data_IF_210054356305
#
_entry.id   IF_210054356305
#
_cell.length_a   1.000
_cell.length_b   1.000
_cell.length_c   1.000
_cell.angle_alpha   90.00
_cell.angle_beta   90.00
_cell.angle_gamma   90.00
#
_symmetry.space_group_name_H-M   'P 1'
#
loop_
_entity.id
_entity.type
_entity.pdbx_description
1 polymer ?
#
# COMPACT_ATOMS: atom_id res chain seq x y z
N UNK A 1 -2.59 -10.70 18.96
CA UNK A 1 -1.72 -11.89 19.42
C UNK A 1 -1.29 -13.22 20.25
N UNK A 2 -1.83 -14.44 19.86
CA UNK A 2 -2.03 -15.26 20.63
C UNK A 2 -0.25 -15.98 20.85
N UNK A 3 -0.27 -16.32 22.25
CA UNK A 3 0.37 -17.03 22.84
C UNK A 3 0.64 -18.28 23.38
N UNK A 4 0.94 -19.23 22.65
CA UNK A 4 0.52 -20.45 22.65
C UNK A 4 1.00 -21.36 23.95
N UNK A 5 2.17 -20.94 24.89
CA UNK A 5 2.32 -21.22 26.41
C UNK A 5 1.50 -20.99 27.44
N UNK A 6 0.72 -19.74 26.91
CA UNK A 6 -0.18 -19.22 28.03
C UNK A 6 -1.72 -19.13 27.91
N UNK A 7 -1.79 -19.65 26.61
CA UNK A 7 -3.17 -20.14 25.92
C UNK A 7 -3.92 -18.94 26.29
N UNK A 8 -3.14 -17.25 25.54
CA UNK A 8 -3.90 -16.38 26.07
C UNK A 8 -3.89 -15.47 24.63
N UNK A 9 -4.92 -14.25 23.95
CA UNK A 9 -4.66 -13.24 23.59
C UNK A 9 -4.17 -12.08 24.02
N UNK A 10 -3.33 -11.28 23.32
CA UNK A 10 -3.61 -9.71 23.68
C UNK A 10 -3.18 -8.96 22.59
N UNK A 11 -3.40 -7.83 22.59
CA UNK A 11 -3.06 -6.92 21.36
C UNK A 11 -1.70 -7.19 21.04
N UNK A 12 -1.25 -6.41 20.17
CA UNK A 12 0.06 -5.84 18.98
C UNK A 12 0.26 -4.67 19.64
N UNK A 13 1.40 -4.78 20.46
CA UNK A 13 2.04 -3.65 21.35
C UNK A 13 0.55 -3.45 22.27
N UNK A 14 0.77 -1.90 22.97
CA UNK A 14 -0.36 -1.77 24.23
C UNK A 14 -2.10 -1.55 23.56
N UNK A 15 -1.67 -1.02 21.84
CA UNK A 15 -3.01 -0.61 21.61
C UNK A 15 -3.66 -0.94 20.38
N UNK A 16 -2.50 -2.26 19.76
CA UNK A 16 -3.18 -2.90 18.24
C UNK A 16 -3.59 -1.50 17.51
N UNK A 17 -4.82 -1.81 16.49
CA UNK A 17 -5.21 -0.70 15.27
C UNK A 17 -6.50 -0.47 15.66
N UNK A 18 -7.02 0.71 15.67
CA UNK A 18 -8.13 1.45 16.42
C UNK A 18 -9.62 1.27 15.20
N UNK A 19 -9.23 0.74 13.97
CA UNK A 19 -10.53 0.35 12.68
C UNK A 19 -10.20 -0.79 12.19
N UNK A 20 -10.85 -1.23 10.96
CA UNK A 20 -10.35 -2.32 10.35
C UNK A 20 -9.34 -2.76 9.48
N UNK A 21 -9.00 -3.78 9.58
CA UNK A 21 -8.08 -3.98 8.60
C UNK A 21 -8.42 -4.87 7.36
N UNK A 22 -8.05 -4.29 6.16
CA UNK A 22 -8.56 -5.16 5.02
C UNK A 22 -7.55 -5.90 4.61
N UNK A 23 -5.79 -5.36 4.71
CA UNK A 23 -5.10 -6.42 4.04
C UNK A 23 -4.22 -6.49 4.79
N UNK A 24 -3.42 -7.38 5.00
CA UNK A 24 -2.31 -7.36 5.87
C UNK A 24 -1.49 -8.67 4.82
N UNK A 25 0.00 -7.95 5.52
CA UNK A 25 1.60 -8.78 4.66
C UNK A 25 2.27 -8.73 5.33
N UNK A 26 3.61 -10.01 5.09
CA UNK A 26 4.63 -10.18 5.57
C UNK A 26 6.23 -9.47 4.71
N UNK A 27 6.70 -9.28 5.12
CA UNK A 27 8.18 -8.85 4.59
C UNK A 27 8.81 -9.94 4.41
N UNK A 28 8.83 -10.61 2.68
CA UNK A 28 9.32 -12.02 2.41
C UNK A 28 10.60 -11.95 2.64
N UNK A 29 11.65 -11.42 3.19
CA UNK A 29 13.03 -11.15 3.32
C UNK A 29 13.40 -11.55 4.26
N UNK A 30 13.19 -11.04 5.41
CA UNK A 30 13.20 -11.22 6.94
C UNK A 30 12.31 -11.62 7.65
N UNK A 31 11.28 -11.45 6.72
CA UNK A 31 9.62 -11.66 8.19
C UNK A 31 9.67 -11.09 9.77
N UNK A 32 10.29 -9.71 9.18
CA UNK A 32 10.83 -8.15 10.72
C UNK A 32 9.74 -6.97 10.53
N UNK A 33 8.89 -7.29 9.70
CA UNK A 33 7.86 -6.33 9.59
C UNK A 33 6.85 -7.35 8.75
N UNK A 34 5.69 -6.67 9.65
CA UNK A 34 4.03 -7.21 9.14
C UNK A 34 3.19 -5.75 8.79
N UNK A 35 3.01 -5.60 7.47
CA UNK A 35 2.54 -4.84 7.29
C UNK A 35 0.79 -4.67 7.24
N UNK A 36 0.13 -3.80 7.80
CA UNK A 36 -1.50 -3.84 8.09
C UNK A 36 -1.64 -2.53 7.13
N UNK A 37 -3.21 -2.43 6.47
CA UNK A 37 -3.80 -1.43 5.49
C UNK A 37 -5.27 -1.88 5.83
N UNK A 38 -5.68 -1.08 6.02
CA UNK A 38 -7.62 -0.81 5.83
C UNK A 38 -7.92 0.60 6.17
N UNK A 39 -8.91 0.49 7.41
CA UNK A 39 -9.93 1.64 7.23
C UNK A 39 -10.24 2.21 9.14
N UNK A 40 -8.39 2.77 9.33
CA UNK A 40 -7.94 3.20 10.61
C UNK A 40 -7.60 4.49 10.75
N UNK A 41 -7.16 4.96 11.39
CA UNK A 41 -6.69 6.18 11.99
C UNK A 41 -5.41 6.05 12.79
N UNK A 42 -5.22 4.98 13.89
CA UNK A 42 -3.93 4.51 14.50
C UNK A 42 -3.60 3.23 14.97
N UNK A 43 -2.52 2.86 14.90
CA UNK A 43 -1.34 2.26 15.23
C UNK A 43 -0.81 2.09 16.17
N UNK A 44 -1.14 1.22 17.57
CA UNK A 44 -0.25 1.29 18.35
C UNK A 44 -0.33 3.13 19.37
N UNK A 45 -1.37 3.46 19.59
CA UNK A 45 -1.48 4.88 20.13
C UNK A 45 -1.05 6.00 19.12
N UNK A 46 -0.65 5.94 17.86
CA UNK A 46 0.39 7.26 17.00
C UNK A 46 -1.35 7.04 16.20
N UNK A 47 -1.18 8.01 15.39
CA UNK A 47 -1.52 8.97 14.46
C UNK A 47 -0.89 8.28 13.22
N UNK A 48 -1.13 7.11 12.75
CA UNK A 48 -0.77 6.31 11.57
C UNK A 48 -1.74 5.84 10.56
N UNK A 49 -2.75 6.64 9.96
CA UNK A 49 -4.15 6.35 8.97
C UNK A 49 -3.58 5.15 8.43
N UNK A 50 -4.47 4.69 8.08
CA UNK A 50 -4.66 3.62 6.79
C UNK A 50 -3.60 2.54 6.72
N UNK A 51 -2.42 2.64 6.68
CA UNK A 51 -0.98 2.05 6.45
C UNK A 51 -0.36 1.78 7.79
N UNK A 52 0.00 1.30 8.45
CA UNK A 52 1.11 0.83 9.79
C UNK A 52 1.60 -0.71 9.28
N UNK A 53 2.85 -0.73 10.50
CA UNK A 53 3.89 -1.99 10.02
C UNK A 53 4.14 -1.74 11.48
N UNK A 54 4.22 -3.38 11.98
CA UNK A 54 4.92 -4.04 13.35
C UNK A 54 6.20 -4.52 12.87
N UNK A 55 7.06 -4.37 13.75
CA UNK A 55 8.64 -4.75 13.83
C UNK A 55 8.16 -6.10 14.85
N UNK A 56 8.65 -7.47 14.00
CA UNK A 56 8.29 -8.47 14.90
C UNK A 56 8.81 -9.01 16.34
N UNK A 57 9.91 -8.32 16.15
CA UNK A 57 11.78 -8.98 16.86
C UNK A 57 11.44 -7.56 18.00
N UNK A 58 11.48 -6.62 17.81
CA UNK A 58 11.22 -5.46 19.21
C UNK A 58 9.52 -5.21 19.48
N UNK A 59 8.61 -5.79 18.88
CA UNK A 59 7.37 -5.89 19.14
C UNK A 59 7.07 -4.41 19.40
N UNK A 60 6.73 -3.80 18.50
CA UNK A 60 6.67 -2.45 18.75
C UNK A 60 6.06 -2.08 17.15
N UNK A 61 4.98 -1.33 17.09
CA UNK A 61 4.49 -0.58 15.97
C UNK A 61 5.41 0.28 15.42
N UNK A 62 6.18 0.68 14.48
CA UNK A 62 6.81 1.60 13.74
C UNK A 62 6.35 2.56 12.72
N UNK A 63 6.30 3.83 12.64
CA UNK A 63 5.81 5.05 12.42
C UNK A 63 6.55 4.85 10.76
N UNK A 64 5.50 4.98 10.20
CA UNK A 64 5.69 4.90 8.40
C UNK A 64 5.38 6.42 8.34
N UNK A 65 5.97 6.77 6.87
CA UNK A 65 5.99 8.25 6.16
C UNK A 65 4.45 8.60 6.40
N UNK A 66 4.28 9.84 6.37
CA UNK A 66 2.78 10.39 6.29
C UNK A 66 2.29 10.02 5.11
N UNK A 67 1.39 8.95 5.28
CA UNK A 67 0.45 8.39 4.20
C UNK A 67 -0.44 9.66 3.46
N UNK A 68 -1.51 10.47 4.53
CA UNK A 68 -2.38 11.31 3.92
C UNK A 68 -1.20 12.64 3.22
N UNK A 69 -0.34 13.02 3.62
CA UNK A 69 0.90 14.09 3.15
C UNK A 69 0.92 13.38 1.71
N UNK A 70 1.25 11.72 1.70
CA UNK A 70 1.78 11.55 0.05
C UNK A 70 0.71 11.78 -0.92
N UNK A 71 -0.97 11.94 -0.16
CA UNK A 71 -2.12 12.05 -1.51
C UNK A 71 -2.03 13.35 -1.35
N UNK A 72 -3.12 14.09 -0.25
CA UNK A 72 -3.66 15.14 -1.23
C UNK A 72 -3.51 15.95 0.47
N UNK A 73 -2.82 15.38 1.43
CA UNK A 73 -3.20 15.99 2.59
C UNK A 73 -4.34 15.76 3.68
N UNK A 74 -5.26 14.67 3.16
CA UNK A 74 -6.51 14.71 3.27
C UNK A 74 -6.33 13.65 4.01
N UNK A 75 -6.50 13.42 5.51
CA UNK A 75 -6.80 12.30 6.35
C UNK A 75 -8.57 11.64 6.72
N UNK A 76 -9.52 11.97 5.78
CA UNK A 76 -10.82 11.37 6.11
C UNK A 76 -10.69 10.04 5.79
N UNK A 77 -10.24 9.23 7.21
CA UNK A 77 -10.42 7.74 7.18
C UNK A 77 -11.57 6.94 6.67
N UNK A 78 -12.96 7.49 6.31
CA UNK A 78 -14.16 6.85 5.57
C UNK A 78 -13.49 6.75 4.20
N UNK A 79 -12.71 7.88 3.07
CA UNK A 79 -12.49 7.62 2.41
C UNK A 79 -11.26 6.93 1.92
N UNK A 80 -10.58 6.64 3.10
CA UNK A 80 -8.97 5.64 2.64
C UNK A 80 -9.16 4.17 2.52
N UNK A 81 -9.30 3.61 1.91
CA UNK A 81 -9.86 2.11 1.66
C UNK A 81 -8.95 1.85 1.03
N UNK A 82 -7.54 1.09 2.05
CA UNK A 82 -6.90 0.13 1.64
C UNK A 82 -7.22 -1.19 1.33
N UNK A 83 -7.20 -1.79 -0.02
CA UNK A 83 -7.81 -3.37 0.19
C UNK A 83 -6.90 -4.09 0.02
N UNK A 84 -5.73 -4.15 -0.66
CA UNK A 84 -4.32 -4.80 -0.67
C UNK A 84 -3.09 -3.90 -0.60
N UNK A 85 -2.46 -4.97 0.26
CA UNK A 85 -0.58 -4.29 0.53
C UNK A 85 0.11 -5.68 -0.26
N UNK A 86 1.31 -5.64 -0.94
CA UNK A 86 2.11 -6.29 -1.22
C UNK A 86 3.68 -5.70 -0.16
N UNK A 87 4.34 -6.84 0.66
CA UNK A 87 5.65 -6.13 0.91
C UNK A 87 6.44 -6.94 0.02
N UNK A 88 7.67 -5.86 -0.50
CA UNK A 88 8.52 -7.11 -1.95
C UNK A 88 10.02 -7.10 -0.83
N UNK A 89 9.80 -6.46 0.24
CA UNK A 89 11.69 -6.53 1.22
C UNK A 89 12.19 -4.78 1.19
N UNK A 90 13.31 -4.76 1.88
CA UNK A 90 13.80 -4.28 2.13
C UNK A 90 12.65 -3.05 2.59
N UNK A 91 11.89 -3.33 3.29
CA UNK A 91 11.37 -2.39 4.32
C UNK A 91 10.29 -1.57 2.76
N UNK A 92 9.82 -1.96 2.01
CA UNK A 92 9.14 -1.39 0.65
C UNK A 92 7.98 -2.28 0.52
N UNK A 93 7.22 -1.90 0.33
CA UNK A 93 5.13 -1.95 0.06
C UNK A 93 4.46 -1.41 -0.82
N UNK A 94 4.31 -2.07 -2.03
CA UNK A 94 3.03 -1.76 -2.68
C UNK A 94 2.10 -1.74 -1.87
N UNK A 95 0.96 -0.66 -1.71
CA UNK A 95 -0.53 -0.62 -0.93
C UNK A 95 -1.37 -0.14 -2.22
N UNK A 96 -2.73 -0.96 -2.17
CA UNK A 96 -3.71 -0.67 -3.85
C UNK A 96 -4.93 -0.47 -2.44
N UNK A 97 -5.66 0.23 -3.46
CA UNK A 97 -7.18 0.21 -2.39
C UNK A 97 -8.18 1.41 -3.46
N UNK A 98 -9.18 2.20 -2.57
CA UNK A 98 -9.62 3.10 -3.10
C UNK A 98 -9.32 4.36 -1.92
N UNK A 99 -8.52 5.39 -2.39
CA UNK A 99 -8.34 6.33 -1.71
C UNK A 99 -8.26 7.70 -2.62
N UNK A 100 -8.79 8.60 -1.94
CA UNK A 100 -9.13 10.27 -2.84
C UNK A 100 -7.91 10.61 -3.09
N UNK A 101 -7.29 11.28 -4.33
CA UNK A 101 -6.36 12.49 -4.59
C UNK A 101 -7.29 13.11 -5.39
N UNK A 102 -7.01 14.52 -4.93
CA UNK A 102 -7.24 15.67 -6.03
C UNK A 102 -6.66 15.80 -7.03
N UNK A 103 -6.25 15.18 -7.75
CA UNK A 103 -5.50 14.61 -9.00
C UNK A 103 -5.10 14.13 -9.85
N UNK A 104 -6.85 13.10 -9.84
CA UNK A 104 -6.82 12.05 -10.75
C UNK A 104 -7.07 10.92 -10.87
N UNK A 105 -7.22 10.85 -9.46
CA UNK A 105 -7.08 8.84 -8.92
C UNK A 105 -6.13 8.14 -8.48
N UNK A 106 -5.67 8.37 -7.49
CA UNK A 106 -4.49 7.24 -6.70
C UNK A 106 -5.12 6.14 -5.82
N UNK A 107 -5.67 4.36 -6.87
CA UNK A 107 -5.51 3.53 -6.29
C UNK A 107 -4.42 2.79 -5.88
N UNK A 108 -3.25 3.67 -5.80
CA UNK A 108 -1.46 2.45 -6.50
C UNK A 108 -0.91 3.57 -5.88
N UNK A 109 -0.04 3.32 -5.07
CA UNK A 109 1.18 3.85 -4.12
C UNK A 109 2.68 2.58 -3.86
N UNK A 110 3.31 3.44 -3.76
CA UNK A 110 4.55 2.39 -3.39
C UNK A 110 5.36 2.89 -2.02
N UNK A 111 5.79 2.50 -1.40
CA UNK A 111 6.94 3.15 0.22
C UNK A 111 8.23 2.41 0.04
N UNK A 112 9.47 3.18 0.24
CA UNK A 112 10.40 2.74 -0.48
C UNK A 112 11.41 3.74 0.52
N UNK A 113 12.60 3.92 0.92
CA UNK A 113 13.82 4.55 1.55
C UNK A 113 12.73 5.47 2.53
N UNK A 114 12.16 5.31 3.24
CA UNK A 114 11.35 6.36 3.74
C UNK A 114 10.43 7.48 3.21
N UNK A 115 9.92 6.80 2.22
CA UNK A 115 9.10 8.39 1.32
C UNK A 115 7.83 7.53 0.68
N UNK A 116 7.04 7.88 0.58
CA UNK A 116 5.81 7.15 -0.41
C UNK A 116 5.83 7.77 -2.00
N UNK A 117 5.59 7.46 -2.71
CA UNK A 117 5.67 7.29 -4.01
C UNK A 117 4.26 6.79 -4.91
N UNK A 118 4.01 7.60 -5.91
CA UNK A 118 3.12 7.09 -7.22
C UNK A 118 3.91 5.98 -8.07
N UNK A 119 3.30 5.14 -8.63
CA UNK A 119 3.20 4.00 -9.11
C UNK A 119 2.58 4.53 -10.74
N UNK A 120 3.71 4.45 -11.48
CA UNK A 120 3.70 4.32 -12.89
C UNK A 120 3.06 6.16 -13.16
N UNK A 121 3.74 7.37 -12.56
CA UNK A 121 3.56 8.17 -12.47
C UNK A 121 1.60 8.71 -12.49
N UNK A 122 1.39 7.72 -11.46
CA UNK A 122 -0.14 8.19 -11.19
C UNK A 122 -1.31 7.49 -10.73
N UNK A 123 -0.87 5.53 -10.69
CA UNK A 123 -1.25 4.72 -10.18
C UNK A 123 -2.49 4.57 -10.96
N UNK A 124 -3.77 4.02 -10.81
CA UNK A 124 -4.90 3.54 -11.13
C UNK A 124 -5.87 4.73 -11.16
N UNK A 125 -6.83 5.00 -12.31
CA UNK A 125 -7.71 5.78 -12.69
C UNK A 125 -9.56 5.39 -13.18
N UNK A 126 -10.63 5.53 -12.92
CA UNK A 126 -11.60 5.01 -12.97
C UNK A 126 -12.16 6.21 -14.41
N UNK A 127 -13.32 5.57 -15.04
CA UNK A 127 -13.81 6.19 -16.52
C UNK A 127 -14.23 7.54 -15.94
N UNK A 128 -14.65 8.15 -15.24
CA UNK A 128 -15.39 9.60 -14.62
C UNK A 128 -13.86 10.42 -14.19
N UNK A 129 -12.55 10.37 -14.46
CA UNK A 129 -11.58 10.74 -13.52
C UNK A 129 -11.49 10.27 -12.38
N UNK A 130 -12.04 9.99 -11.64
CA UNK A 130 -12.26 9.20 -10.22
C UNK A 130 -11.45 8.19 -9.83
N UNK A 131 -10.42 8.10 -8.94
CA UNK A 131 -9.71 6.99 -8.25
C UNK A 131 -10.47 5.81 -8.46
N UNK A 132 -9.40 4.78 -9.43
CA UNK A 132 -9.56 3.56 -9.83
C UNK A 132 -9.68 2.66 -8.58
N UNK A 133 -10.24 1.73 -8.56
CA UNK A 133 -9.89 1.18 -7.48
C UNK A 133 -9.06 -0.16 -7.63
N UNK A 134 -7.91 -0.43 -7.14
CA UNK A 134 -7.23 -1.74 -6.81
C UNK A 134 -7.89 -2.86 -5.77
N UNK A 135 -8.33 -3.69 -6.02
CA UNK A 135 -8.74 -4.91 -5.34
C UNK A 135 -7.53 -5.95 -4.77
N UNK A 136 -6.95 -5.99 -6.12
CA UNK A 136 -5.68 -6.56 -5.54
C UNK A 136 -4.40 -6.62 -5.69
N UNK A 137 -3.33 -7.19 -5.32
CA UNK A 137 -1.98 -6.90 -5.47
C UNK A 137 -1.63 -8.67 -5.66
N UNK A 138 -0.89 -8.68 -6.75
CA UNK A 138 0.03 -9.93 -6.87
C UNK A 138 1.24 -9.60 -7.18
N UNK A 139 2.14 -10.78 -6.08
CA UNK A 139 3.57 -10.77 -7.25
C UNK A 139 4.00 -11.82 -8.46
N UNK A 140 3.95 -11.72 -9.17
CA UNK A 140 4.34 -12.91 -10.41
C UNK A 140 5.66 -12.99 -11.09
N UNK A 141 6.51 -13.46 -10.28
CA UNK A 141 8.13 -13.13 -10.19
C UNK A 141 8.93 -11.90 -10.18
N UNK A 142 9.03 -11.33 -11.43
CA UNK A 142 9.62 -9.61 -11.43
C UNK A 142 8.77 -9.03 -12.00
N UNK A 143 7.13 -9.03 -11.69
CA UNK A 143 6.34 -8.77 -12.13
C UNK A 143 5.14 -8.58 -10.61
N UNK A 144 4.95 -7.26 -10.99
CA UNK A 144 3.55 -6.61 -10.60
C UNK A 144 2.10 -6.40 -11.07
N UNK A 145 1.41 -7.82 -10.59
CA UNK A 145 -0.11 -8.02 -11.04
C UNK A 145 -0.95 -6.83 -10.46
N UNK A 146 -2.01 -5.57 -10.84
CA UNK A 146 -2.70 -4.63 -10.23
C UNK A 146 -4.11 -5.51 -10.86
N UNK A 147 -5.30 -5.77 -10.13
CA UNK A 147 -6.50 -6.42 -10.51
C UNK A 147 -7.48 -5.28 -9.87
N UNK A 148 -8.54 -4.87 -10.50
CA UNK A 148 -9.64 -4.07 -9.83
C UNK A 148 -10.68 -3.18 -10.73
N UNK A 149 -10.64 -2.35 -10.41
CA UNK A 149 -12.31 -1.52 -10.89
C UNK A 149 -11.10 -0.10 -11.49
N UNK A 150 -10.58 -0.14 -12.69
CA UNK A 150 -9.61 1.17 -13.57
C UNK A 150 -10.34 0.96 -14.51
N UNK A 151 -9.91 1.98 -15.37
CA UNK A 151 -9.74 1.75 -17.31
C UNK A 151 -8.75 2.63 -17.26
N UNK A 152 -7.81 3.06 -16.42
CA UNK A 152 -6.05 3.18 -17.01
C UNK A 152 -5.05 3.59 -15.60
N UNK A 153 -4.24 3.51 -16.07
CA UNK A 153 -2.69 3.48 -15.45
C UNK A 153 -2.04 5.01 -15.21
N UNK A 154 -1.88 5.61 -14.66
CA UNK A 154 -0.92 6.51 -14.50
C UNK A 154 -1.50 8.23 -15.27
N UNK A 155 -0.87 9.21 -15.20
CA UNK A 155 -1.85 10.81 -15.21
C UNK A 155 -1.16 11.53 -16.25
N UNK A 156 -2.17 12.30 -16.82
CA UNK A 156 -1.34 13.36 -17.52
C UNK A 156 -1.01 12.44 -18.98
N UNK A 157 -0.18 13.13 -19.42
CA UNK A 157 0.21 12.80 -20.47
C UNK A 157 1.14 11.44 -20.82
N UNK A 158 1.13 10.28 -19.58
CA UNK A 158 1.85 9.27 -19.08
C UNK A 158 0.41 8.37 -19.20
N UNK A 159 -0.63 8.64 -19.25
CA UNK A 159 -1.76 7.90 -18.68
C UNK A 159 -1.75 6.77 -19.96
N UNK A 160 -2.15 5.42 -19.27
CA UNK A 160 -2.34 4.50 -20.83
C UNK A 160 -3.63 3.52 -20.38
N UNK A 161 -4.17 3.46 -21.09
CA UNK A 161 -5.93 2.63 -21.10
C UNK A 161 -5.52 0.93 -20.66
N UNK A 162 -6.29 0.71 -19.40
CA UNK A 162 -5.97 -0.69 -18.64
C UNK A 162 -6.96 -1.15 -18.27
N UNK A 163 -8.20 -2.33 -18.49
CA UNK A 163 -9.52 -2.48 -18.46
C UNK A 163 -9.09 -3.60 -17.05
N UNK A 164 -9.09 -3.00 -15.57
CA UNK A 164 -9.71 -3.52 -14.65
C UNK A 164 -8.25 -4.72 -14.63
N UNK A 165 -7.20 -4.81 -15.49
CA UNK A 165 -6.32 -5.35 -15.03
C UNK A 165 -5.11 -4.91 -15.87
N UNK A 166 -3.93 -4.82 -14.85
CA UNK A 166 -2.46 -4.15 -15.38
C UNK A 166 -1.49 -5.34 -14.92
N UNK A 167 -0.28 -5.09 -15.42
CA UNK A 167 1.07 -5.92 -15.49
C UNK A 167 2.41 -4.89 -15.41
N UNK A 168 3.18 -5.14 -14.46
CA UNK A 168 3.83 -4.07 -14.19
C UNK A 168 5.36 -4.92 -14.04
N UNK A 169 6.70 -4.46 -14.20
CA UNK A 169 8.04 -4.40 -13.80
C UNK A 169 8.05 -4.40 -12.43
N UNK A 170 8.31 -5.26 -11.78
CA UNK A 170 9.16 -4.97 -10.62
C UNK A 170 10.64 -4.83 -10.46
N UNK A 171 11.02 -3.46 -9.77
CA UNK A 171 12.64 -3.41 -9.78
C UNK A 171 13.17 -4.31 -9.53
N UNK A 172 14.35 -4.50 -9.61
CA UNK A 172 15.23 -5.48 -9.17
C UNK A 172 15.94 -5.35 -7.82
N UNK A 173 15.72 -4.10 -6.65
CA UNK A 173 15.98 -3.58 -5.86
C UNK A 173 14.58 -2.79 -5.62
N UNK A 174 14.20 -2.79 -4.89
CA UNK A 174 12.93 -2.21 -4.27
C UNK A 174 12.90 -0.60 -3.40
N UNK A 175 14.58 -0.49 -3.42
CA UNK A 175 15.02 0.68 -2.63
C UNK A 175 15.27 1.82 -3.56
N UNK A 176 15.38 1.78 -4.84
CA UNK A 176 15.64 2.61 -5.93
C UNK A 176 14.65 3.31 -6.75
N UNK A 177 13.80 4.40 -6.90
CA UNK A 177 13.49 5.13 -7.45
C UNK A 177 12.30 4.38 -8.77
N UNK A 178 11.08 4.72 -8.46
CA UNK A 178 10.13 4.61 -9.43
C UNK A 178 10.27 5.11 -11.31
N UNK A 179 11.39 4.58 -11.80
CA UNK A 179 12.05 4.70 -13.27
C UNK A 179 11.80 3.61 -13.57
N UNK A 180 11.37 3.54 -15.16
CA UNK A 180 11.74 2.79 -16.45
C UNK A 180 9.91 1.61 -16.14
N UNK A 181 9.11 2.20 -16.90
CA UNK A 181 8.19 0.92 -17.93
C UNK A 181 8.88 1.69 -19.09
N UNK A 182 9.94 1.34 -19.35
CA UNK A 182 10.53 1.20 -20.96
C UNK A 182 10.74 -0.43 -21.15
N UNK A 183 9.99 -0.80 -22.93
CA UNK A 183 9.84 -1.60 -23.01
C UNK A 183 9.03 -2.94 -22.88
N UNK A 184 8.13 -3.83 -23.44
CA UNK A 184 8.04 -4.61 -24.33
C UNK A 184 6.86 -4.54 -24.93
N UNK A 185 7.14 -4.99 -26.21
CA UNK A 185 6.20 -4.97 -27.08
C UNK A 185 4.96 -5.93 -26.86
#
# INVERSE_FOLDING_TARGET
RYTVATDSWANLGADGVNGSVNAIGIDPQRSDYVYVGGQFSQAGGMAQPAVARWHTVDQMWVPMADFCGAIDGSCAVSTLQIRSLLPVGSDAVFVGGKFASLDGGRGLLSYSGGSWSDVFDGGVFGADGQAGAVQQLHRAGDRLVVAGQFVGTGRGAASRAASGLAVFALPADPVVDAIFADGYE
#
